data_IF_752897186015
#
_entry.id   IF_752897186015
#
_cell.length_a   1.000
_cell.length_b   1.000
_cell.length_c   1.000
_cell.angle_alpha   90.00
_cell.angle_beta   90.00
_cell.angle_gamma   90.00
#
_symmetry.space_group_name_H-M   'P 1'
#
loop_
_entity.id
_entity.type
_entity.pdbx_description
1 polymer ?
#
# COMPACT_ATOMS: atom_id res chain seq x y z
N UNK A 1 -8.34 17.40 -11.19
CA UNK A 1 -7.62 16.09 -12.09
C UNK A 1 -7.02 14.61 -11.96
N UNK A 2 -7.23 13.70 -10.63
CA UNK A 2 -6.86 12.76 -10.01
C UNK A 2 -7.88 11.44 -10.41
N UNK A 3 -9.34 12.48 -10.69
CA UNK A 3 -10.72 11.25 -10.52
C UNK A 3 -10.49 10.55 -12.40
N UNK A 4 -9.80 11.42 -13.32
CA UNK A 4 -9.92 10.88 -14.90
C UNK A 4 -9.04 9.94 -14.78
N UNK A 5 -7.03 10.12 -13.91
CA UNK A 5 -6.58 9.47 -14.26
C UNK A 5 -6.82 8.13 -13.09
N UNK A 6 -7.59 7.83 -12.40
CA UNK A 6 -7.97 6.87 -11.86
C UNK A 6 -9.13 5.65 -12.37
N UNK A 7 -9.61 6.56 -13.33
CA UNK A 7 -10.61 6.12 -13.89
C UNK A 7 -10.01 5.29 -15.10
N UNK A 8 -9.20 5.73 -16.16
CA UNK A 8 -8.46 5.10 -16.59
C UNK A 8 -7.54 3.96 -16.39
N UNK A 9 -6.65 4.07 -15.19
CA UNK A 9 -6.09 3.06 -15.06
C UNK A 9 -6.94 1.94 -14.55
N UNK A 10 -8.11 2.19 -13.79
CA UNK A 10 -8.61 0.87 -13.38
C UNK A 10 -9.15 0.20 -14.21
N UNK A 11 -9.82 1.13 -15.62
CA UNK A 11 -10.31 0.59 -17.08
C UNK A 11 -8.92 -0.56 -17.68
N UNK A 12 -7.73 0.09 -17.67
CA UNK A 12 -6.66 -0.87 -17.71
C UNK A 12 -6.36 -2.14 -17.37
N UNK A 13 -6.39 -1.98 -16.07
CA UNK A 13 -6.14 -3.40 -15.09
C UNK A 13 -7.21 -4.24 -15.31
N UNK A 14 -8.56 -3.99 -15.33
CA UNK A 14 -9.16 -4.85 -15.29
C UNK A 14 -9.22 -5.59 -16.31
N UNK A 15 -9.19 -4.73 -17.48
CA UNK A 15 -9.45 -5.68 -18.69
C UNK A 15 -8.41 -6.31 -19.13
N UNK A 16 -7.21 -6.47 -18.36
CA UNK A 16 -6.20 -7.22 -18.40
C UNK A 16 -6.43 -8.36 -17.93
N UNK A 17 -6.73 -8.10 -16.23
CA UNK A 17 -7.13 -9.05 -15.38
C UNK A 17 -8.14 -10.12 -16.17
N UNK A 18 -9.38 -9.62 -16.66
CA UNK A 18 -10.68 -10.66 -17.12
C UNK A 18 -9.68 -11.39 -18.69
N UNK A 19 -9.04 -10.66 -19.61
CA UNK A 19 -8.36 -11.77 -20.24
C UNK A 19 -7.41 -12.54 -20.13
N UNK A 20 -6.59 -12.27 -18.46
CA UNK A 20 -5.45 -13.14 -18.22
C UNK A 20 -6.11 -14.34 -17.97
N UNK A 21 -7.44 -14.18 -16.71
CA UNK A 21 -8.41 -15.08 -16.13
C UNK A 21 -9.15 -15.98 -17.80
N UNK A 22 -9.77 -15.27 -18.17
CA UNK A 22 -10.04 -16.57 -19.35
C UNK A 22 -8.98 -17.17 -20.24
N UNK A 23 -7.55 -16.61 -20.17
CA UNK A 23 -7.02 -17.61 -20.86
C UNK A 23 -5.94 -18.68 -19.50
N UNK A 24 -6.22 -18.31 -18.83
CA UNK A 24 -4.86 -18.65 -17.58
C UNK A 24 -3.88 -18.65 -17.55
N UNK A 25 -3.83 -17.47 -18.04
CA UNK A 25 -2.58 -16.62 -18.10
C UNK A 25 -1.90 -16.19 -16.54
N UNK A 26 -1.18 -17.12 -15.80
CA UNK A 26 -0.78 -16.44 -14.17
C UNK A 26 0.18 -15.48 -13.96
N UNK A 27 0.85 -15.18 -15.75
CA UNK A 27 1.71 -14.19 -15.43
C UNK A 27 0.28 -13.10 -15.70
N UNK A 28 -0.09 -13.30 -16.55
CA UNK A 28 -1.13 -11.73 -16.18
C UNK A 28 -1.75 -11.07 -15.32
N UNK A 29 -2.10 -12.46 -14.40
CA UNK A 29 -3.18 -11.98 -13.05
C UNK A 29 -1.44 -11.61 -12.40
N UNK A 30 -0.27 -12.18 -12.24
CA UNK A 30 0.08 -11.48 -11.23
C UNK A 30 0.99 -10.00 -11.46
N UNK A 31 0.98 -9.67 -12.92
CA UNK A 31 1.18 -8.42 -13.60
C UNK A 31 0.07 -7.11 -12.69
N UNK A 32 -1.26 -7.38 -13.09
CA UNK A 32 -2.56 -6.92 -12.01
C UNK A 32 -1.99 -6.56 -10.74
N UNK A 33 -1.68 -7.91 -9.99
CA UNK A 33 -1.53 -7.76 -8.36
C UNK A 33 -0.53 -6.99 -8.31
N UNK A 34 0.81 -6.82 -9.23
CA UNK A 34 1.87 -6.22 -9.01
C UNK A 34 1.59 -4.66 -8.85
N UNK A 35 0.71 -4.28 -10.38
CA UNK A 35 0.19 -2.94 -10.24
C UNK A 35 -0.61 -2.75 -9.34
N UNK A 36 -1.30 -3.05 -8.80
CA UNK A 36 -2.61 -2.73 -7.38
C UNK A 36 -1.34 -2.38 -6.21
N UNK A 37 -0.11 -3.66 -5.63
CA UNK A 37 0.87 -3.16 -5.00
C UNK A 37 1.52 -1.81 -5.31
N UNK A 38 1.94 -1.88 -6.49
CA UNK A 38 2.29 -0.29 -6.61
C UNK A 38 1.78 0.70 -6.65
N UNK A 39 0.40 0.88 -7.29
CA UNK A 39 -0.64 1.81 -6.45
C UNK A 39 -0.43 2.36 -5.08
N UNK A 40 -0.47 0.70 -4.26
CA UNK A 40 -0.52 1.25 -2.66
C UNK A 40 0.93 1.94 -2.26
N UNK A 41 1.45 1.85 -2.79
CA UNK A 41 3.29 2.08 -2.46
C UNK A 41 2.92 3.82 -2.90
N UNK A 42 2.85 4.43 -4.21
CA UNK A 42 2.42 5.43 -4.71
C UNK A 42 1.71 6.77 -3.98
N UNK A 43 0.24 5.73 -3.41
CA UNK A 43 -0.45 6.71 -2.68
C UNK A 43 -0.05 6.84 -1.11
N UNK A 44 0.55 5.93 -0.64
CA UNK A 44 1.31 6.24 0.61
C UNK A 44 2.17 7.24 0.62
N UNK A 45 3.29 6.97 -0.28
CA UNK A 45 4.29 8.04 -0.29
C UNK A 45 3.75 9.55 -0.79
N UNK A 46 2.75 9.92 -1.38
CA UNK A 46 1.70 11.10 -2.04
C UNK A 46 1.35 11.27 -0.35
N UNK A 47 1.17 10.33 0.19
CA UNK A 47 0.80 10.94 1.84
C UNK A 47 1.74 11.41 3.04
N UNK A 48 2.52 10.47 2.67
CA UNK A 48 3.87 10.87 3.40
C UNK A 48 4.98 12.27 3.32
N UNK A 49 4.86 12.46 1.90
CA UNK A 49 5.20 13.82 1.25
C UNK A 49 4.07 14.99 1.67
N UNK A 50 2.76 14.99 1.57
CA UNK A 50 1.77 16.00 2.14
C UNK A 50 1.96 16.35 3.28
N UNK A 51 2.39 15.04 4.23
CA UNK A 51 2.79 15.25 5.64
C UNK A 51 3.53 15.32 6.28
N UNK A 52 4.88 15.24 5.45
CA UNK A 52 6.16 16.13 5.50
C UNK A 52 6.30 17.64 5.50
N UNK A 53 5.14 17.83 3.92
CA UNK A 53 5.39 19.52 3.74
C UNK A 53 4.63 20.35 5.16
N UNK A 54 3.14 19.48 5.18
CA UNK A 54 2.32 20.21 6.39
C UNK A 54 2.57 20.46 7.87
N UNK A 55 3.20 19.26 8.57
CA UNK A 55 3.46 19.01 9.39
C UNK A 55 4.74 18.88 9.79
N UNK A 56 5.73 18.81 9.06
CA UNK A 56 7.21 18.66 9.38
C UNK A 56 7.47 19.92 10.56
N UNK A 57 7.34 20.88 9.10
CA UNK A 57 7.68 22.56 10.17
C UNK A 57 7.11 22.61 11.51
N UNK A 58 6.39 21.85 12.08
CA UNK A 58 5.26 21.90 13.08
C UNK A 58 6.07 21.18 14.32
N UNK A 59 6.54 19.84 14.40
CA UNK A 59 7.02 18.76 15.13
C UNK A 59 9.04 20.04 14.96
N UNK A 60 9.31 20.11 13.92
CA UNK A 60 10.31 21.12 14.51
C UNK A 60 10.46 22.12 14.81
N UNK A 61 9.44 22.84 15.15
CA UNK A 61 9.43 24.37 15.59
C UNK A 61 9.48 23.80 17.58
N UNK A 62 9.24 22.48 18.06
CA UNK A 62 8.96 21.81 19.11
C UNK A 62 10.12 22.38 20.14
N UNK A 63 10.23 23.60 20.83
CA UNK A 63 11.66 23.84 21.82
C UNK A 63 11.57 22.47 22.93
N UNK A 64 10.01 22.23 23.64
CA UNK A 64 10.53 21.09 24.80
C UNK A 64 10.70 19.45 24.72
N UNK A 65 10.82 19.30 23.54
CA UNK A 65 11.17 17.46 23.30
C UNK A 65 13.21 17.35 23.14
N UNK A 66 13.43 16.27 23.31
CA UNK A 66 14.65 16.10 22.71
C UNK A 66 14.48 15.68 21.39
N UNK A 67 15.80 16.07 20.67
CA UNK A 67 15.98 15.37 19.41
C UNK A 67 15.26 14.06 18.76
N UNK A 68 15.69 13.11 19.60
CA UNK A 68 15.74 11.84 19.61
C UNK A 68 14.30 11.84 19.64
N UNK A 69 13.35 12.07 20.89
CA UNK A 69 11.65 12.12 21.10
C UNK A 69 10.81 12.86 19.85
N UNK A 70 11.04 13.82 19.15
CA UNK A 70 11.07 14.54 18.59
C UNK A 70 11.23 13.31 16.50
N UNK A 71 12.54 13.04 16.31
CA UNK A 71 12.59 12.37 15.47
C UNK A 71 11.72 10.67 14.85
N UNK A 72 11.67 9.92 16.80
CA UNK A 72 10.65 8.91 17.05
C UNK A 72 9.14 9.21 16.59
N UNK A 73 8.57 10.16 17.37
CA UNK A 73 7.30 10.82 17.04
C UNK A 73 6.89 11.44 15.58
N UNK A 74 7.93 11.87 15.24
CA UNK A 74 7.47 12.58 13.91
C UNK A 74 7.40 10.88 13.17
N UNK A 75 8.21 9.92 13.39
CA UNK A 75 8.47 8.75 12.08
C UNK A 75 6.87 8.04 12.20
N UNK A 76 6.62 7.89 13.71
CA UNK A 76 5.31 6.81 14.18
C UNK A 76 4.28 8.18 13.39
N UNK A 77 4.09 8.99 13.39
CA UNK A 77 2.85 9.62 13.36
C UNK A 77 3.11 9.92 11.61
N UNK A 78 4.33 9.88 10.77
CA UNK A 78 4.13 9.85 9.73
C UNK A 78 3.98 8.31 9.16
N UNK A 79 3.88 7.35 9.77
CA UNK A 79 3.70 5.77 9.42
C UNK A 79 2.12 5.46 9.77
N UNK A 80 1.45 6.42 10.45
CA UNK A 80 0.04 6.65 10.74
C UNK A 80 -0.71 7.12 9.78
N UNK A 81 0.03 8.47 9.20
CA UNK A 81 -0.83 9.16 8.34
C UNK A 81 -0.62 8.79 6.79
N UNK A 82 0.49 8.59 6.25
CA UNK A 82 0.77 7.64 4.90
C UNK A 82 0.54 6.07 4.80
N UNK A 83 0.85 5.11 6.01
CA UNK A 83 0.71 4.13 5.68
C UNK A 83 -0.38 3.49 6.36
N UNK A 84 -0.56 3.56 7.77
CA UNK A 84 -1.97 3.35 8.17
C UNK A 84 -3.17 3.73 7.78
N UNK A 85 -3.69 5.19 7.56
CA UNK A 85 -4.50 5.81 7.53
C UNK A 85 -4.91 5.53 6.11
N UNK A 86 -4.09 5.30 4.99
CA UNK A 86 -4.32 4.74 3.80
C UNK A 86 -4.98 3.17 3.55
N UNK A 87 -4.15 2.57 4.36
CA UNK A 87 -4.87 0.73 4.36
C UNK A 87 -6.50 0.75 5.50
N UNK A 88 -6.13 1.45 5.93
CA UNK A 88 -7.91 1.85 6.84
C UNK A 88 -8.81 2.63 5.53
N UNK A 89 -8.29 3.47 4.92
CA UNK A 89 -9.01 3.58 3.78
C UNK A 89 -9.55 2.66 2.91
N UNK A 90 -9.11 1.45 2.57
CA UNK A 90 -8.87 0.40 1.63
C UNK A 90 -9.93 -0.49 2.56
N UNK A 91 -9.98 -0.55 3.43
CA UNK A 91 -10.64 -1.77 5.10
C UNK A 91 -9.91 -2.68 5.14
N UNK A 92 -8.58 -2.50 5.30
CA UNK A 92 -7.97 -3.63 5.51
C UNK A 92 -7.68 -3.56 7.14
N UNK A 93 -8.16 -4.88 7.32
CA UNK A 93 -8.14 -5.51 8.73
C UNK A 93 -6.69 -5.39 8.95
N UNK A 94 -6.33 -4.51 9.37
CA UNK A 94 -4.54 -4.20 10.08
C UNK A 94 -4.79 -4.10 11.29
N UNK A 95 -3.59 -3.95 12.05
CA UNK A 95 -3.72 -3.66 13.36
C UNK A 95 -3.23 -2.55 13.62
N UNK A 96 -4.06 -1.81 14.32
CA UNK A 96 -3.62 -0.55 14.91
C UNK A 96 -2.54 0.10 15.85
N UNK A 97 -2.36 -0.68 16.64
CA UNK A 97 -1.47 -0.93 17.19
C UNK A 97 -0.02 -0.73 16.36
N UNK A 98 0.72 0.46 16.50
CA UNK A 98 2.20 0.32 15.47
C UNK A 98 2.97 0.56 17.30
N UNK A 99 3.64 -0.78 16.70
CA UNK A 99 5.20 -0.60 17.77
C UNK A 99 6.35 0.08 16.85
N UNK A 100 7.51 0.05 17.86
CA UNK A 100 8.46 1.18 17.77
C UNK A 100 9.28 0.34 16.37
N UNK A 101 8.60 -1.18 15.82
CA UNK A 101 9.08 -1.84 15.13
C UNK A 101 8.39 -2.02 13.45
N UNK A 102 8.27 -0.99 13.00
CA UNK A 102 7.68 -0.82 11.86
C UNK A 102 7.40 -1.31 10.43
N UNK A 103 9.21 -2.26 10.48
CA UNK A 103 9.17 -3.50 9.67
C UNK A 103 8.52 -4.48 9.81
N UNK A 104 8.65 -4.87 11.34
CA UNK A 104 7.97 -5.88 11.81
C UNK A 104 6.17 -5.78 11.65
N UNK A 105 5.87 -5.01 11.91
CA UNK A 105 4.41 -4.40 11.69
C UNK A 105 3.86 -4.62 10.34
N UNK A 106 4.48 -4.39 9.13
CA UNK A 106 4.70 -4.50 7.75
C UNK A 106 4.56 -6.08 7.37
N UNK A 107 5.15 -7.01 8.02
CA UNK A 107 5.66 -8.40 8.05
C UNK A 107 4.17 -8.67 8.25
N UNK A 108 3.53 -8.40 9.67
CA UNK A 108 2.65 -9.02 10.18
C UNK A 108 1.26 -8.62 9.06
N UNK A 109 1.08 -7.21 8.96
CA UNK A 109 -0.02 -6.98 8.36
C UNK A 109 -0.18 -7.40 6.77
N UNK A 110 1.03 -8.03 6.16
CA UNK A 110 0.70 -7.91 4.69
C UNK A 110 0.12 -8.41 4.46
N UNK A 111 -0.31 -10.02 4.65
CA UNK A 111 -1.32 -10.88 4.48
C UNK A 111 -2.95 -10.31 4.04
N UNK A 112 -3.49 -9.65 5.03
CA UNK A 112 -4.67 -8.44 5.27
C UNK A 112 -4.39 -7.58 3.79
N UNK A 113 -2.93 -6.77 3.87
CA UNK A 113 -3.20 -5.79 3.05
C UNK A 113 -3.37 -6.64 1.33
N UNK A 114 -2.58 -7.93 1.14
CA UNK A 114 -2.38 -8.65 -0.12
C UNK A 114 -4.29 -9.34 -0.13
N UNK A 115 -5.11 -9.48 0.70
CA UNK A 115 -6.58 -10.31 0.77
C UNK A 115 -7.21 -8.91 -0.23
N UNK A 116 -7.15 -7.69 0.62
CA UNK A 116 -7.84 -6.47 -0.11
C UNK A 116 -7.24 -5.99 -1.47
N UNK A 117 -6.36 -6.33 -1.85
CA UNK A 117 -5.86 -6.53 -3.16
C UNK A 117 -6.77 -7.87 -3.91
N UNK A 118 -6.54 -8.67 -3.51
CA UNK A 118 -6.99 -9.73 -3.95
C UNK A 118 -8.91 -9.71 -4.21
N UNK A 119 -9.43 -8.64 -3.40
CA UNK A 119 -10.73 -9.15 -3.46
C UNK A 119 -11.25 -7.96 -4.27
N UNK A 120 -10.47 -6.90 -4.26
CA UNK A 120 -10.05 -5.86 -5.51
C UNK A 120 -10.36 -6.03 -6.64
N UNK A 121 -9.38 -7.14 -7.51
CA UNK A 121 -9.29 -8.26 -8.08
C UNK A 121 -10.55 -9.35 -8.85
N UNK A 122 -11.16 -9.67 -7.41
CA UNK A 122 -12.27 -10.82 -7.48
C UNK A 122 -13.60 -9.58 -7.97
N UNK A 123 -14.17 -8.47 -7.47
CA UNK A 123 -14.64 -7.66 -7.67
C UNK A 123 -14.91 -7.08 -9.07
N UNK A 124 -13.76 -6.73 -9.67
CA UNK A 124 -13.75 -6.33 -11.25
C UNK A 124 -13.81 -7.57 -12.17
N UNK A 125 -14.05 -9.12 -11.76
CA UNK A 125 -14.48 -10.19 -12.38
C UNK A 125 -16.06 -9.98 -12.71
N UNK A 126 -16.34 -9.38 -11.94
CA UNK A 126 -18.72 -8.84 -11.63
C UNK A 126 -18.87 -10.24 -10.94
N UNK A 127 -20.03 -9.88 -10.91
CA UNK A 127 -21.05 -10.52 -9.60
C UNK A 127 -21.90 -10.97 -10.56
N UNK A 128 -22.39 -12.29 -10.38
CA UNK A 128 -23.69 -13.21 -11.52
C UNK A 128 -23.55 -13.78 -12.38
N UNK A 129 -23.78 -14.73 -12.89
CA UNK A 129 -23.63 -15.66 -13.66
C UNK A 129 -22.38 -16.77 -13.72
N UNK A 130 -22.99 -17.87 -14.78
CA UNK A 130 -22.10 -19.16 -14.62
C UNK A 130 -20.09 -18.53 -15.34
N UNK A 131 -20.48 -17.58 -16.05
CA UNK A 131 -19.44 -16.69 -16.45
C UNK A 131 -18.57 -16.56 -15.76
N UNK A 132 -18.99 -15.24 -15.30
CA UNK A 132 -18.56 -15.29 -13.87
C UNK A 132 -18.08 -15.93 -12.66
N UNK A 133 -18.58 -16.86 -12.65
CA UNK A 133 -18.72 -18.55 -10.85
C UNK A 133 -17.44 -19.00 -11.73
N UNK A 134 -17.27 -19.44 -13.12
CA UNK A 134 -16.17 -19.86 -13.75
C UNK A 134 -15.16 -19.09 -13.85
N UNK A 135 -14.90 -18.21 -14.00
CA UNK A 135 -13.65 -16.82 -14.35
C UNK A 135 -13.44 -16.70 -12.66
N UNK A 136 -14.19 -16.64 -11.66
CA UNK A 136 -13.56 -16.88 -10.09
C UNK A 136 -12.91 -17.99 -9.68
N UNK A 137 -13.49 -19.16 -10.13
CA UNK A 137 -12.55 -20.52 -9.82
C UNK A 137 -11.55 -20.35 -10.47
N UNK A 138 -11.27 -20.24 -11.97
CA UNK A 138 -10.00 -19.85 -12.54
C UNK A 138 -9.34 -19.14 -11.69
N UNK A 139 -9.35 -17.83 -11.24
CA UNK A 139 -8.52 -16.76 -10.88
C UNK A 139 -8.05 -16.97 -9.55
N UNK A 140 -8.81 -18.11 -8.64
CA UNK A 140 -8.98 -18.96 -7.51
C UNK A 140 -7.58 -20.64 -7.72
N UNK A 141 -7.43 -20.83 -8.62
CA UNK A 141 -6.55 -21.30 -9.41
C UNK A 141 -5.59 -21.09 -9.76
N UNK A 142 -5.15 -19.65 -10.20
CA UNK A 142 -3.84 -18.96 -10.39
C UNK A 142 -3.83 -18.27 -9.18
N UNK A 143 -4.37 -18.19 -8.02
CA UNK A 143 -3.93 -17.35 -6.99
C UNK A 143 -2.61 -18.45 -6.24
N UNK A 144 -1.28 -17.48 -5.72
CA UNK A 144 0.23 -17.79 -5.25
C UNK A 144 0.08 -17.17 -3.99
N UNK A 145 -1.22 -17.07 -3.28
CA UNK A 145 -1.25 -16.17 -1.86
C UNK A 145 -0.09 -15.85 -1.39
N UNK A 146 1.04 -16.94 -0.75
CA UNK A 146 2.28 -16.68 -0.10
C UNK A 146 3.07 -15.84 -1.39
N UNK A 147 2.92 -15.99 -2.45
CA UNK A 147 3.96 -15.23 -3.13
C UNK A 147 3.71 -13.75 -3.31
N UNK A 148 1.92 -13.73 -3.57
CA UNK A 148 1.40 -12.59 -3.44
C UNK A 148 1.55 -11.46 -2.07
N UNK A 149 1.43 -12.09 -1.26
CA UNK A 149 2.48 -11.84 0.28
C UNK A 149 3.32 -11.42 0.24
N UNK A 150 4.28 -12.15 -0.14
CA UNK A 150 5.78 -11.52 -0.35
C UNK A 150 6.24 -10.48 -0.85
N UNK A 151 5.38 -10.42 -2.36
CA UNK A 151 5.65 -8.91 -3.55
C UNK A 151 5.11 -7.46 -2.56
N UNK A 152 3.81 -7.68 -1.93
CA UNK A 152 3.51 -6.82 -1.48
C UNK A 152 4.15 -6.52 0.07
N UNK A 153 4.63 -7.16 0.84
CA UNK A 153 5.62 -7.22 1.69
C UNK A 153 6.77 -6.66 1.70
N UNK A 154 7.11 -7.41 0.49
CA UNK A 154 8.69 -6.54 -0.01
C UNK A 154 8.49 -5.06 -0.85
N UNK A 155 7.14 -4.76 -1.52
CA UNK A 155 7.26 -3.62 -1.46
C UNK A 155 6.80 -2.02 -0.60
N UNK A 156 5.76 -2.84 0.22
CA UNK A 156 5.84 -1.72 1.19
C UNK A 156 6.68 -1.49 2.41
N UNK A 157 7.67 -2.39 2.43
CA UNK A 157 9.07 -2.40 3.29
C UNK A 157 9.78 -1.57 2.31
N UNK A 158 10.18 -1.80 0.98
CA UNK A 158 10.76 -0.73 0.22
C UNK A 158 9.99 1.16 -0.06
N UNK A 159 8.72 0.83 -0.05
CA UNK A 159 8.10 2.37 0.13
C UNK A 159 8.37 3.04 1.80
N UNK A 160 8.61 2.32 2.79
CA UNK A 160 8.82 2.88 4.38
C UNK A 160 10.19 2.89 4.11
N UNK A 161 11.13 2.04 3.76
CA UNK A 161 12.62 2.43 3.75
C UNK A 161 12.85 3.86 3.34
N UNK A 162 12.03 4.25 1.89
CA UNK A 162 12.06 5.41 0.69
C UNK A 162 11.52 6.60 2.08
N UNK A 163 10.88 6.59 1.92
CA UNK A 163 10.01 7.26 3.42
C UNK A 163 10.94 7.72 4.62
N UNK A 164 11.93 6.77 5.53
CA UNK A 164 12.39 6.67 6.03
C UNK A 164 13.65 7.56 6.08
N UNK A 165 14.03 7.74 4.54
CA UNK A 165 15.37 8.13 4.28
C UNK A 165 15.04 9.74 3.95
N UNK A 166 13.90 9.78 3.15
CA UNK A 166 13.28 11.57 3.38
C UNK A 166 13.41 11.93 4.38
N UNK A 167 12.66 11.30 5.81
CA UNK A 167 12.43 11.69 6.76
C UNK A 167 13.95 12.08 7.56
N UNK A 168 14.95 11.22 7.69
CA UNK A 168 16.21 11.44 8.30
C UNK A 168 16.56 12.65 7.51
N UNK A 169 16.56 12.70 6.42
CA UNK A 169 17.08 13.63 5.93
C UNK A 169 16.00 15.64 6.28
N UNK A 170 15.11 15.61 6.68
CA UNK A 170 14.51 16.46 6.72
C UNK A 170 14.73 16.83 7.95
N UNK A 171 15.01 15.96 9.10
CA UNK A 171 15.73 15.98 11.07
C UNK A 171 17.09 16.27 10.85
N UNK A 172 18.06 15.79 9.81
CA UNK A 172 19.23 16.55 9.65
C UNK A 172 19.54 17.84 9.38
N UNK A 173 18.51 18.38 8.48
CA UNK A 173 18.47 19.89 8.00
C UNK A 173 18.04 20.58 8.70
N UNK A 174 17.21 20.30 9.65
CA UNK A 174 16.55 21.20 10.77
C UNK A 174 17.27 21.37 11.91
N UNK A 175 18.62 20.26 12.21
CA UNK A 175 19.33 20.16 13.26
C UNK A 175 20.53 21.02 12.85
N UNK A 176 20.46 21.44 11.86
CA UNK A 176 21.78 22.46 11.51
C UNK A 176 21.68 23.85 11.76
#
# INVERSE_FOLDING_TARGET
>A
MQQQDGDENTRTWTATLREAVALGDDEGVAKVFSFLVWQNGEQITIRAEAFLEEFAPIYLAEEDLSKTMLAERLRIDMFRESVLAYLEGKEAEVDQVIERDIPAWIEANAPAVASVNLRAMEEQLGQGGLETHRNQIKMHQLFKLEIYERVLQSHLQKVWSGIELTLDEVIATAAR
#
